data_IF_446724223940
#
_entry.id   IF_446724223940
#
_cell.length_a   1.000
_cell.length_b   1.000
_cell.length_c   1.000
_cell.angle_alpha   90.00
_cell.angle_beta   90.00
_cell.angle_gamma   90.00
#
_symmetry.space_group_name_H-M   'P 1'
#
loop_
_entity.id
_entity.type
_entity.pdbx_description
1 polymer ?
#
# COMPACT_ATOMS: atom_id res chain seq x y z
N UNK A 1 8.39 -15.33 0.27
CA UNK A 1 8.64 -14.68 -0.29
C UNK A 1 7.21 -14.07 -0.82
N UNK A 2 7.41 -12.65 -0.27
CA UNK A 2 6.43 -12.10 -0.10
C UNK A 2 6.14 -12.05 -1.78
N UNK A 3 7.13 -10.99 -2.43
CA UNK A 3 6.78 -10.17 -3.73
C UNK A 3 6.06 -11.27 -5.11
N UNK A 4 6.54 -12.08 -4.52
CA UNK A 4 5.81 -13.61 -6.11
C UNK A 4 4.45 -13.95 -5.26
N UNK A 5 4.30 -13.95 -4.05
CA UNK A 5 3.29 -14.70 -3.59
C UNK A 5 1.89 -13.45 -3.64
N UNK A 6 2.39 -12.31 -3.78
CA UNK A 6 1.85 -11.08 -4.08
C UNK A 6 1.43 -10.51 -5.14
N UNK A 7 2.33 -10.63 -6.33
CA UNK A 7 1.95 -11.10 -7.80
C UNK A 7 1.15 -11.77 -8.02
N UNK A 8 0.66 -13.43 -7.39
CA UNK A 8 -0.25 -14.24 -7.46
C UNK A 8 -1.29 -13.68 -7.18
N UNK A 9 -1.28 -12.85 -6.16
CA UNK A 9 -2.57 -12.72 -5.52
C UNK A 9 -3.42 -11.08 -6.42
N UNK A 10 -2.65 -10.47 -6.45
CA UNK A 10 -3.09 -9.41 -7.59
C UNK A 10 -3.81 -10.37 -8.71
N UNK A 11 -3.95 -11.11 -9.24
CA UNK A 11 -4.94 -11.31 -10.31
C UNK A 11 -5.81 -12.28 -9.64
N UNK A 12 -5.49 -13.04 -8.71
CA UNK A 12 -6.51 -14.16 -8.07
C UNK A 12 -7.50 -14.15 -7.63
N UNK A 13 -8.37 -12.63 -7.54
CA UNK A 13 -9.77 -12.29 -6.92
C UNK A 13 -10.25 -11.50 -8.00
N UNK A 14 -11.36 -12.74 -8.91
CA UNK A 14 -12.33 -12.04 -9.93
C UNK A 14 -13.19 -11.23 -9.17
N UNK A 15 -13.20 -9.96 -9.08
CA UNK A 15 -14.09 -9.64 -8.10
C UNK A 15 -14.91 -8.33 -9.03
N UNK A 16 -14.55 -8.01 -10.16
CA UNK A 16 -14.90 -6.80 -10.86
C UNK A 16 -13.79 -6.49 -11.35
N UNK A 17 -13.51 -5.39 -12.85
CA UNK A 17 -12.74 -5.20 -13.34
C UNK A 17 -11.27 -4.12 -12.91
N UNK A 18 -11.84 -3.61 -11.75
CA UNK A 18 -10.58 -2.89 -11.03
C UNK A 18 -9.72 -3.50 -10.16
N UNK A 19 -10.38 -4.90 -10.10
CA UNK A 19 -9.78 -5.81 -8.59
C UNK A 19 -8.22 -5.74 -8.91
N UNK A 20 -7.40 -5.70 -9.92
CA UNK A 20 -6.28 -5.54 -9.69
C UNK A 20 -5.63 -4.47 -9.41
N UNK A 21 -6.58 -3.33 -9.31
CA UNK A 21 -6.25 -1.86 -9.15
C UNK A 21 -6.87 -1.49 -7.46
N UNK A 22 -7.54 -2.24 -7.19
CA UNK A 22 -7.97 -2.22 -5.41
C UNK A 22 -7.57 -3.28 -4.62
N UNK A 23 -7.82 -4.54 -4.77
CA UNK A 23 -7.94 -5.78 -4.03
C UNK A 23 -6.99 -5.73 -3.92
N UNK A 24 -6.02 -6.31 -5.12
CA UNK A 24 -4.68 -6.46 -4.91
C UNK A 24 -3.72 -5.89 -4.16
N UNK A 25 -3.89 -4.50 -4.27
CA UNK A 25 -3.17 -3.65 -3.67
C UNK A 25 -3.72 -3.84 -2.09
N UNK A 26 -4.88 -3.77 -2.05
CA UNK A 26 -5.20 -3.76 -0.83
C UNK A 26 -4.74 -4.84 0.32
N UNK A 27 -4.16 -6.10 -0.37
CA UNK A 27 -4.28 -7.04 0.21
C UNK A 27 -2.63 -7.18 0.42
N UNK A 28 -2.12 -6.53 -0.82
CA UNK A 28 -0.63 -6.71 -0.80
C UNK A 28 -0.13 -5.45 0.65
N UNK A 29 -0.49 -4.43 0.93
CA UNK A 29 -0.71 -3.39 1.71
C UNK A 29 -0.84 -3.76 3.18
N UNK A 30 -2.02 -4.51 3.13
CA UNK A 30 -2.50 -5.63 4.41
C UNK A 30 -0.78 -6.32 4.90
N UNK A 31 -0.52 -7.08 3.70
CA UNK A 31 0.75 -8.12 3.97
C UNK A 31 1.31 -6.98 4.73
N UNK A 32 2.18 -6.26 3.85
CA UNK A 32 3.29 -5.73 4.20
C UNK A 32 3.02 -4.90 5.63
N UNK A 33 2.01 -4.60 6.12
CA UNK A 33 1.62 -4.42 7.91
C UNK A 33 1.89 -5.91 8.67
N UNK A 34 1.07 -6.47 8.36
CA UNK A 34 1.30 -7.79 9.09
C UNK A 34 2.75 -8.67 9.16
N UNK A 35 3.61 -8.56 8.29
CA UNK A 35 4.45 -8.82 8.20
C UNK A 35 5.38 -7.56 8.93
N UNK A 36 5.57 -6.49 8.97
CA UNK A 36 6.25 -5.80 10.19
C UNK A 36 6.01 -6.19 11.57
N UNK A 37 4.27 -6.32 12.12
CA UNK A 37 4.23 -6.73 13.41
C UNK A 37 4.45 -8.64 13.25
N UNK A 38 4.56 -9.19 12.49
CA UNK A 38 5.25 -10.67 12.92
C UNK A 38 6.66 -10.95 13.12
N UNK A 39 7.41 -9.73 12.07
CA UNK A 39 8.90 -9.55 12.89
C UNK A 39 9.35 -8.81 13.89
N UNK A 40 8.46 -8.03 14.27
CA UNK A 40 8.91 -7.58 15.46
C UNK A 40 9.02 -5.70 15.52
N UNK A 41 9.11 -5.61 14.01
CA UNK A 41 9.25 -4.32 13.65
C UNK A 41 8.68 -3.49 13.66
N UNK A 42 7.16 -3.70 13.62
CA UNK A 42 6.29 -2.57 13.78
C UNK A 42 6.20 -1.52 14.42
N UNK A 43 6.59 -2.07 15.80
CA UNK A 43 7.24 -0.49 17.02
C UNK A 43 8.33 0.41 16.69
N UNK A 44 8.79 -0.20 15.67
CA UNK A 44 9.84 0.92 15.27
C UNK A 44 9.80 1.66 14.52
N UNK A 45 8.42 1.27 13.60
CA UNK A 45 8.24 2.33 12.07
C UNK A 45 7.75 3.82 12.60
N UNK A 46 8.61 4.70 12.23
CA UNK A 46 8.06 6.00 11.80
C UNK A 46 7.49 6.62 10.89
N UNK A 47 7.83 5.92 9.98
CA UNK A 47 6.79 6.61 8.48
C UNK A 47 6.98 5.33 7.72
N UNK A 48 5.53 5.66 6.75
CA UNK A 48 5.90 4.78 5.41
C UNK A 48 5.47 5.22 4.56
N UNK A 49 5.78 4.34 2.98
CA UNK A 49 5.44 5.35 1.58
C UNK A 49 5.50 4.25 1.01
N UNK A 50 4.60 4.25 -0.39
CA UNK A 50 4.27 3.90 -1.19
C UNK A 50 4.39 4.49 -2.68
N UNK A 51 5.20 3.40 -3.78
CA UNK A 51 5.51 4.07 -4.79
C UNK A 51 4.40 2.73 -5.94
N UNK A 52 3.60 3.63 -6.92
CA UNK A 52 3.06 2.94 -7.69
C UNK A 52 3.62 3.15 -8.84
N UNK A 53 3.68 1.83 -10.01
CA UNK A 53 4.12 1.85 -11.29
C UNK A 53 3.31 2.00 -12.12
N UNK A 54 4.09 1.76 -13.54
CA UNK A 54 3.00 1.53 -14.31
C UNK A 54 2.03 2.15 -14.41
N UNK A 55 1.14 1.19 -15.20
CA UNK A 55 -0.52 1.23 -14.86
C UNK A 55 -1.07 1.13 -13.71
N UNK A 56 -0.24 0.96 -12.45
CA UNK A 56 -1.07 1.38 -11.27
C UNK A 56 -0.72 2.84 -10.95
N UNK A 57 -0.06 3.26 -11.15
CA UNK A 57 0.36 5.14 -11.26
C UNK A 57 -0.47 5.69 -12.11
N UNK A 58 -0.34 5.36 -13.63
CA UNK A 58 -1.12 5.97 -14.55
C UNK A 58 -2.74 6.16 -14.34
N UNK A 59 -3.33 5.05 -13.61
CA UNK A 59 -4.74 5.40 -13.55
C UNK A 59 -5.40 4.80 -12.14
N UNK A 60 -4.13 4.66 -11.24
CA UNK A 60 -4.49 4.30 -9.56
C UNK A 60 -5.46 5.32 -9.26
N UNK A 61 -5.43 6.19 -9.80
CA UNK A 61 -6.61 7.21 -8.92
C UNK A 61 -7.65 7.17 -9.42
N UNK A 62 -8.21 7.12 -10.41
CA UNK A 62 -9.67 6.73 -11.02
C UNK A 62 -9.74 4.99 -10.52
N UNK A 63 -9.13 4.44 -10.26
CA UNK A 63 -9.58 3.00 -9.97
C UNK A 63 -9.42 2.72 -8.43
N UNK A 64 -9.14 4.02 -7.65
CA UNK A 64 -9.20 3.78 -5.95
C UNK A 64 -7.79 2.96 -5.30
N UNK A 65 -6.80 2.73 -6.09
CA UNK A 65 -5.59 2.30 -5.98
C UNK A 65 -4.94 3.04 -4.48
N UNK A 66 -4.94 4.11 -4.85
CA UNK A 66 -4.06 4.83 -3.45
C UNK A 66 -5.22 4.47 -2.01
N UNK A 67 -6.30 4.57 -2.23
CA UNK A 67 -7.44 4.57 -1.35
C UNK A 67 -6.94 3.06 -0.86
N UNK A 68 -7.67 2.28 -1.74
CA UNK A 68 -7.47 0.35 -1.31
C UNK A 68 -5.53 0.44 -0.51
N UNK A 69 -4.62 1.22 -0.84
CA UNK A 69 -3.27 1.16 0.00
C UNK A 69 -3.53 1.51 1.57
N UNK A 70 -4.15 2.73 1.18
CA UNK A 70 -4.36 3.36 2.91
C UNK A 70 -5.26 2.57 3.84
N UNK A 71 -6.09 1.42 3.69
CA UNK A 71 -7.43 1.19 4.11
C UNK A 71 -6.37 -0.14 4.69
N UNK A 72 -5.65 -0.97 3.24
CA UNK A 72 -4.74 -2.02 3.84
C UNK A 72 -3.51 -2.24 4.74
N UNK A 73 -3.05 -0.85 5.13
CA UNK A 73 -1.96 -0.75 5.45
C UNK A 73 -2.44 -0.22 6.85
N UNK A 74 -3.83 -0.05 7.31
CA UNK A 74 -4.47 0.03 8.24
C UNK A 74 -5.28 -1.26 8.78
N UNK A 75 -4.45 -2.63 8.29
CA UNK A 75 -5.32 -4.09 8.82
C UNK A 75 -6.64 -4.54 8.03
N UNK A 76 -6.59 -3.84 7.08
CA UNK A 76 -8.14 -3.76 6.59
C UNK A 76 -8.56 -5.01 5.50
N UNK A 77 -8.80 -5.96 5.35
CA UNK A 77 -9.22 -7.22 4.29
C UNK A 77 -10.01 -6.88 3.14
N UNK A 78 -9.74 -7.11 2.22
CA UNK A 78 -10.98 -6.79 1.06
C UNK A 78 -12.14 -7.34 1.19
N UNK A 79 -11.99 -8.81 1.79
CA UNK A 79 -13.28 -9.62 2.25
C UNK A 79 -14.23 -9.18 3.37
N UNK A 80 -13.83 -8.17 3.78
CA UNK A 80 -14.49 -7.29 4.93
C UNK A 80 -14.53 -6.38 5.68
N UNK A 81 -13.80 -5.35 4.56
CA UNK A 81 -14.23 -3.73 4.43
C UNK A 81 -15.41 -3.02 4.12
N UNK A 82 -16.09 -2.58 4.32
CA UNK A 82 -16.87 -1.89 3.49
C UNK A 82 -15.99 -0.86 2.52
N UNK A 83 -17.13 -1.42 1.59
CA UNK A 83 -16.37 -0.82 -0.09
C UNK A 83 -16.98 0.98 0.80
N UNK A 84 -17.68 1.33 0.85
CA UNK A 84 -17.65 3.18 1.27
C UNK A 84 -16.66 3.27 2.18
N UNK A 85 -15.96 2.51 2.78
CA UNK A 85 -14.89 3.01 3.86
C UNK A 85 -13.34 2.90 3.14
N UNK A 86 -13.45 2.38 1.92
CA UNK A 86 -12.45 2.15 0.91
C UNK A 86 -12.40 3.45 0.27
N UNK A 87 -13.58 4.03 -0.47
CA UNK A 87 -13.89 4.83 -1.14
C UNK A 87 -13.51 6.14 -0.65
N UNK A 88 -12.76 6.79 -1.57
CA UNK A 88 -12.13 8.61 -0.61
C UNK A 88 -10.83 8.15 -0.03
N UNK A 89 -10.74 7.06 0.97
CA UNK A 89 -10.06 6.69 2.02
C UNK A 89 -8.77 7.58 1.75
N UNK A 90 -7.77 7.86 0.63
CA UNK A 90 -6.85 8.37 0.15
C UNK A 90 -7.26 10.04 -0.35
N UNK A 91 -8.02 9.83 -0.76
CA UNK A 91 -8.35 11.09 -1.78
C UNK A 91 -8.59 12.19 -0.50
N UNK A 92 -9.75 11.70 0.66
CA UNK A 92 -10.21 13.03 1.52
C UNK A 92 -9.32 12.24 2.45
N UNK A 93 -7.84 12.03 2.67
CA UNK A 93 -7.39 11.75 3.83
C UNK A 93 -7.17 13.13 4.31
N UNK A 94 -7.52 13.44 5.99
CA UNK A 94 -7.02 14.72 6.53
C UNK A 94 -5.78 15.29 6.78
N UNK A 95 -5.51 16.21 6.18
CA UNK A 95 -3.97 16.53 6.50
C UNK A 95 -3.56 16.68 7.92
N UNK A 96 -2.52 15.77 8.32
CA UNK A 96 -2.05 15.50 9.44
C UNK A 96 -2.55 14.49 10.18
N UNK A 97 -3.24 13.93 9.50
CA UNK A 97 -4.04 12.73 10.25
C UNK A 97 -2.70 11.46 10.39
N UNK A 98 -3.11 11.37 11.54
CA UNK A 98 -2.03 9.77 12.18
C UNK A 98 -2.80 8.46 10.60
N UNK A 99 -2.02 7.98 10.57
CA UNK A 99 -2.81 6.38 9.81
C UNK A 99 -2.06 5.39 10.96
N UNK A 100 -2.96 4.62 11.20
CA UNK A 100 -2.79 2.97 12.02
C UNK A 100 -2.47 2.66 11.81
N UNK A 101 -0.98 1.79 11.45
CA UNK A 101 -0.45 0.89 10.79
C UNK A 101 -0.72 -0.16 11.68
N UNK A 102 -1.14 -1.33 10.70
CA UNK A 102 -1.79 -2.47 10.89
C UNK A 102 -3.10 -2.62 12.19
N UNK A 103 -3.36 -1.14 12.02
CA UNK A 103 -4.80 -0.69 13.17
C UNK A 103 -4.26 -0.33 14.21
N UNK A 104 -3.18 -0.32 14.51
CA UNK A 104 -2.51 -0.50 16.22
C UNK A 104 -1.03 0.60 16.28
N UNK A 105 -0.33 0.74 15.10
CA UNK A 105 0.80 1.77 15.13
C UNK A 105 0.51 2.85 14.77
N UNK A 106 0.06 3.93 15.19
CA UNK A 106 0.05 5.72 15.02
C UNK A 106 1.64 5.90 14.36
N UNK A 107 1.68 6.22 12.99
CA UNK A 107 2.61 7.04 12.10
C UNK A 107 2.21 8.20 11.39
N UNK A 108 2.73 9.21 11.20
CA UNK A 108 2.46 10.42 10.16
C UNK A 108 2.26 9.85 8.90
N UNK A 109 1.44 10.20 8.13
CA UNK A 109 0.93 9.91 7.04
C UNK A 109 0.32 11.31 6.12
N UNK A 110 0.69 11.64 5.01
CA UNK A 110 0.13 12.06 4.46
C UNK A 110 -0.24 11.93 2.53
N UNK A 111 -0.74 12.16 1.63
CA UNK A 111 -1.02 12.19 0.48
C UNK A 111 0.04 11.68 -0.23
N UNK A 112 1.27 12.75 0.13
CA UNK A 112 2.31 12.55 -0.48
C UNK A 112 3.36 11.76 -0.28
N UNK A 113 2.94 10.57 0.63
CA UNK A 113 3.61 9.30 1.11
C UNK A 113 3.21 8.04 -0.14
N UNK A 114 2.22 8.55 -0.75
CA UNK A 114 1.78 7.58 -1.99
C UNK A 114 2.42 8.56 -3.46
N UNK A 115 3.38 7.39 -3.82
CA UNK A 115 4.01 8.29 -4.82
C UNK A 115 3.50 7.87 -6.22
N UNK A 116 3.46 8.56 -7.44
CA UNK A 116 3.31 7.69 -8.57
C UNK A 116 4.23 8.08 -9.75
N UNK A 117 4.11 6.61 -10.54
CA UNK A 117 5.70 6.45 -11.07
C UNK A 117 4.77 5.96 -12.30
N UNK A 118 3.95 6.74 -13.12
CA UNK A 118 3.43 6.09 -14.47
C UNK A 118 4.20 5.53 -15.27
N UNK A 119 5.42 6.03 -15.41
CA UNK A 119 6.67 6.28 -16.85
C UNK A 119 7.40 5.06 -16.29
N UNK A 120 7.75 4.74 -14.86
CA UNK A 120 8.09 3.31 -14.38
C UNK A 120 7.70 2.30 -14.62
N UNK A 121 8.89 0.93 -15.41
CA UNK A 121 7.83 -0.31 -15.08
C UNK A 121 9.01 -1.42 -14.85
N UNK A 122 8.48 -1.98 -13.65
CA UNK A 122 9.68 -3.09 -13.57
C UNK A 122 9.76 -4.25 -14.21
N UNK A 123 10.60 -4.53 -14.49
CA UNK A 123 11.61 -5.79 -15.68
C UNK A 123 9.98 -6.97 -15.28
N UNK A 124 9.29 -7.14 -16.52
CA UNK A 124 8.28 -8.10 -16.65
C UNK A 124 7.13 -8.06 -15.91
N UNK A 125 6.28 -6.42 -15.43
CA UNK A 125 5.57 -6.41 -15.01
C UNK A 125 4.65 -4.89 -15.42
N UNK A 126 3.55 -5.03 -15.77
CA UNK A 126 3.17 -3.30 -16.03
C UNK A 126 2.55 -3.10 -14.85
N UNK A 127 2.69 -3.86 -13.72
CA UNK A 127 1.68 -3.34 -12.90
C UNK A 127 2.61 -3.63 -11.58
N UNK A 128 3.04 -2.59 -10.94
CA UNK A 128 3.55 -2.85 -9.29
C UNK A 128 3.55 -1.88 -8.34
N UNK A 129 4.04 -2.20 -7.29
CA UNK A 129 3.84 -1.32 -6.07
C UNK A 129 5.26 -1.60 -5.30
N UNK A 130 5.82 -0.87 -4.52
CA UNK A 130 6.63 -1.03 -3.72
C UNK A 130 6.28 -0.04 -2.58
N UNK A 131 6.41 -0.76 -1.07
CA UNK A 131 6.34 -0.39 0.07
C UNK A 131 7.36 -0.23 1.17
N UNK A 132 7.65 1.00 1.58
CA UNK A 132 8.86 1.04 2.45
C UNK A 132 8.37 1.21 3.37
N UNK A 133 8.94 0.99 4.60
CA UNK A 133 9.00 1.53 6.01
C UNK A 133 10.04 1.89 6.93
N UNK A 134 10.29 3.52 7.39
CA UNK A 134 11.15 3.86 7.79
C UNK A 134 11.05 3.65 9.51
N UNK A 135 12.31 3.73 10.20
CA UNK A 135 12.28 3.58 11.47
C UNK A 135 13.06 4.97 11.87
N UNK A 136 12.56 6.19 10.28
CA UNK A 136 13.32 7.21 11.11
C UNK A 136 12.47 8.45 10.35
N UNK A 137 12.78 9.65 10.73
CA UNK A 137 11.23 10.73 9.91
C UNK A 137 12.52 11.79 8.82
N UNK A 138 13.71 10.73 9.01
CA UNK A 138 14.20 11.69 7.95
C UNK A 138 14.14 11.28 7.09
N UNK A 139 14.11 12.62 5.71
CA UNK A 139 13.88 11.64 4.56
C UNK A 139 14.60 11.46 3.76
N UNK A 140 16.27 11.60 4.01
CA UNK A 140 17.17 10.73 3.18
C UNK A 140 16.96 9.16 3.86
N UNK A 141 16.95 8.73 5.04
CA UNK A 141 17.00 7.40 5.68
C UNK A 141 16.76 6.39 5.00
N UNK A 142 17.66 5.09 4.67
CA UNK A 142 17.26 4.11 3.60
C UNK A 142 15.94 3.60 4.77
N UNK A 143 15.13 3.11 4.18
CA UNK A 143 14.15 2.05 4.76
C UNK A 143 14.38 1.20 5.36
N UNK A 144 13.80 0.64 6.62
CA UNK A 144 13.77 -0.19 7.58
C UNK A 144 13.71 -1.46 6.68
N UNK A 145 12.27 -1.96 5.92
CA UNK A 145 11.93 -2.69 4.86
C UNK A 145 11.07 -2.65 4.03
N UNK A 146 11.71 -2.78 3.11
CA UNK A 146 10.90 -2.63 1.42
C UNK A 146 10.71 -3.97 0.45
N UNK A 147 9.44 -3.67 0.40
CA UNK A 147 8.86 -4.75 -0.61
C UNK A 147 8.32 -4.86 -1.93
N UNK A 148 8.62 -4.88 -2.97
CA UNK A 148 8.04 -5.07 -4.19
C UNK A 148 7.04 -5.79 -4.70
N UNK A 149 5.36 -5.45 -4.86
CA UNK A 149 4.61 -6.34 -4.82
C UNK A 149 3.57 -6.02 -6.31
N UNK A 150 3.85 -6.81 -7.17
CA UNK A 150 3.59 -7.29 -8.62
C UNK A 150 1.99 -7.41 -8.82
#
# INVERSE_FOLDING_TARGET
MSAYVSAFELFSIGVGPSSSHTVGPMRAARDFAARLRETGALGRIARVSCTLYGSLGATGIGHGTPDAVVVGLQGCEPESVDPAAVRAAWTQWPEGQTLLLDGTHPVPFGKADIEFAPRTRLPGHPNAMTLRAFDSLAMDAAPLVSEIYY
#
